data_IF_770448810880
#
_entry.id   IF_770448810880
#
_cell.length_a   1.000
_cell.length_b   1.000
_cell.length_c   1.000
_cell.angle_alpha   90.00
_cell.angle_beta   90.00
_cell.angle_gamma   90.00
#
_symmetry.space_group_name_H-M   'P 1'
#
loop_
_entity.id
_entity.type
_entity.pdbx_description
1 polymer ?
#
# COMPACT_ATOMS: atom_id res chain seq x y z
N UNK A 1 -32.27 -24.26 43.11
CA UNK A 1 -30.94 -23.18 42.77
C UNK A 1 -31.34 -22.29 41.80
N UNK A 2 -32.05 -22.55 40.53
CA UNK A 2 -32.44 -21.52 39.51
C UNK A 2 -33.98 -21.59 39.04
N UNK A 3 -35.28 -21.76 39.86
CA UNK A 3 -36.72 -21.38 39.51
C UNK A 3 -36.45 -20.62 39.62
N UNK A 4 -36.31 -19.43 39.99
CA UNK A 4 -36.37 -17.84 39.87
C UNK A 4 -36.16 -17.40 38.60
N UNK A 5 -34.75 -17.93 38.20
CA UNK A 5 -33.95 -17.23 36.90
C UNK A 5 -35.32 -18.05 35.66
N UNK A 6 -35.75 -19.38 35.73
CA UNK A 6 -36.39 -20.12 34.79
C UNK A 6 -37.53 -19.83 34.71
N UNK A 7 -38.24 -18.94 35.70
CA UNK A 7 -39.51 -18.42 35.88
C UNK A 7 -39.20 -17.39 35.18
N UNK A 8 -38.32 -16.38 35.60
CA UNK A 8 -38.40 -14.96 34.68
C UNK A 8 -38.09 -15.18 33.17
N UNK A 9 -37.09 -15.94 33.21
CA UNK A 9 -36.73 -16.00 31.44
C UNK A 9 -37.98 -17.18 30.71
N UNK A 10 -39.13 -17.53 31.17
CA UNK A 10 -40.00 -18.11 30.39
C UNK A 10 -41.12 -16.78 30.34
N UNK A 11 -41.27 -15.93 31.86
CA UNK A 11 -42.39 -15.05 31.28
C UNK A 11 -41.74 -13.93 30.13
N UNK A 12 -40.51 -13.63 30.17
CA UNK A 12 -39.94 -13.05 29.25
C UNK A 12 -39.96 -13.41 27.68
N UNK A 13 -40.07 -15.09 27.34
CA UNK A 13 -40.23 -15.17 26.34
C UNK A 13 -41.72 -14.94 25.61
N UNK A 14 -42.58 -15.59 27.21
CA UNK A 14 -44.30 -15.47 27.05
C UNK A 14 -44.65 -13.83 26.30
N UNK A 15 -43.65 -13.13 27.04
CA UNK A 15 -44.03 -11.85 26.84
C UNK A 15 -43.56 -11.17 25.29
N UNK A 16 -42.11 -11.93 24.95
CA UNK A 16 -42.10 -11.39 23.36
C UNK A 16 -42.72 -12.13 22.81
N UNK A 17 -42.74 -13.02 22.66
CA UNK A 17 -44.48 -13.67 21.59
C UNK A 17 -45.25 -13.11 21.67
N UNK A 18 -46.06 -12.43 22.78
CA UNK A 18 -47.37 -11.72 22.41
C UNK A 18 -47.37 -10.29 21.70
N UNK A 19 -45.70 -9.71 21.94
CA UNK A 19 -45.72 -8.59 20.77
C UNK A 19 -45.99 -8.33 19.40
N UNK A 20 -46.26 -7.24 19.19
CA UNK A 20 -46.23 -6.96 17.37
C UNK A 20 -45.05 -7.02 17.28
N UNK A 21 -44.70 -6.72 15.33
CA UNK A 21 -43.66 -6.84 14.93
C UNK A 21 -42.87 -5.36 14.80
N UNK A 22 -42.99 -4.12 15.29
CA UNK A 22 -42.95 -2.92 15.63
C UNK A 22 -42.22 -3.03 16.98
N UNK A 23 -43.10 -3.47 18.10
CA UNK A 23 -43.09 -3.01 19.44
C UNK A 23 -41.30 -4.09 19.17
N UNK A 24 -41.39 -5.54 18.29
CA UNK A 24 -39.94 -6.20 18.52
C UNK A 24 -39.10 -5.82 18.03
N UNK A 25 -39.26 -4.66 17.37
CA UNK A 25 -38.07 -4.00 16.75
C UNK A 25 -37.77 -2.98 18.17
N UNK A 26 -38.03 -2.33 18.13
CA UNK A 26 -37.53 -1.16 19.43
C UNK A 26 -37.13 -1.64 20.62
N UNK A 27 -37.71 -3.07 21.12
CA UNK A 27 -36.81 -3.57 22.15
C UNK A 27 -35.51 -4.29 21.53
N UNK A 28 -35.60 -4.23 20.29
CA UNK A 28 -34.28 -4.75 19.85
C UNK A 28 -33.05 -4.03 19.06
N UNK A 29 -33.71 -2.28 19.04
CA UNK A 29 -32.88 -1.25 19.06
C UNK A 29 -32.93 -1.30 20.44
N UNK A 30 -33.24 -1.13 21.72
CA UNK A 30 -32.97 -0.92 22.93
C UNK A 30 -32.22 -1.82 24.03
N UNK A 31 -31.82 -3.45 22.99
CA UNK A 31 -31.35 -3.82 23.50
C UNK A 31 -29.58 -3.95 22.73
N UNK A 32 -29.53 -3.26 21.53
CA UNK A 32 -28.28 -3.18 20.93
C UNK A 32 -27.97 -1.51 21.48
N UNK A 33 -28.36 -0.92 22.05
CA UNK A 33 -28.17 0.52 22.52
C UNK A 33 -27.17 0.17 23.69
N UNK A 34 -27.92 -0.67 24.48
CA UNK A 34 -27.46 -1.50 25.96
C UNK A 34 -26.19 -2.29 25.67
N UNK A 35 -25.90 -3.07 24.55
CA UNK A 35 -24.47 -3.15 24.32
C UNK A 35 -23.48 -2.67 23.94
N UNK A 36 -23.99 -0.72 23.11
CA UNK A 36 -23.12 -0.68 22.75
C UNK A 36 -22.28 0.44 23.57
N UNK A 37 -23.39 0.58 24.98
CA UNK A 37 -23.14 1.98 25.90
C UNK A 37 -21.72 0.58 27.02
N UNK A 38 -22.13 -0.88 26.77
CA UNK A 38 -21.37 -1.13 27.50
C UNK A 38 -19.36 -1.69 26.40
N UNK A 39 -19.83 -0.95 25.36
CA UNK A 39 -18.52 -0.85 24.70
C UNK A 39 -17.90 0.85 24.80
N UNK A 40 -18.05 1.07 26.22
CA UNK A 40 -16.87 2.43 25.92
C UNK A 40 -15.92 1.69 26.09
N UNK A 41 -14.39 1.68 25.78
CA UNK A 41 -13.20 1.82 25.90
C UNK A 41 -12.81 1.29 27.27
N UNK A 42 -13.62 0.02 27.91
CA UNK A 42 -12.55 -0.15 28.92
C UNK A 42 -10.80 0.10 29.13
N UNK A 43 -10.54 0.74 29.94
CA UNK A 43 -9.09 1.78 29.86
C UNK A 43 -8.38 0.63 29.84
N UNK A 44 -7.87 -0.45 29.14
CA UNK A 44 -6.89 -1.39 28.69
C UNK A 44 -5.89 -0.33 29.17
N UNK A 45 -5.66 -1.01 30.22
CA UNK A 45 -3.85 -0.78 31.00
C UNK A 45 -2.94 -1.08 29.84
N UNK A 46 -2.63 -0.15 29.12
CA UNK A 46 -1.39 -0.52 28.74
C UNK A 46 -0.59 -1.77 28.62
N UNK A 47 -0.46 -2.47 28.58
CA UNK A 47 -0.14 -4.10 29.41
C UNK A 47 1.33 -3.75 29.84
N UNK A 48 1.84 -3.58 31.02
CA UNK A 48 2.94 -2.84 31.30
C UNK A 48 4.48 -3.94 30.43
N UNK A 49 4.97 -3.19 29.79
CA UNK A 49 5.92 -3.31 28.59
C UNK A 49 6.84 -3.13 29.20
N UNK A 50 8.05 -3.87 29.97
CA UNK A 50 9.18 -4.26 30.68
C UNK A 50 10.31 -3.81 30.01
N UNK A 51 10.28 -4.53 28.69
CA UNK A 51 11.31 -4.89 27.67
C UNK A 51 11.08 -4.34 26.37
N UNK A 52 10.29 -3.49 26.42
CA UNK A 52 9.61 -2.58 25.24
C UNK A 52 9.77 -3.04 24.17
N UNK A 53 9.33 -4.63 23.85
CA UNK A 53 8.69 -5.11 23.04
C UNK A 53 7.74 -4.63 21.90
N UNK A 54 8.07 -4.51 20.58
CA UNK A 54 6.82 -4.26 19.44
C UNK A 54 5.70 -4.70 19.89
N UNK A 55 4.61 -3.84 20.17
CA UNK A 55 3.13 -4.21 20.24
C UNK A 55 2.99 -4.99 19.07
N UNK A 56 2.07 -6.11 19.13
CA UNK A 56 1.44 -7.40 18.07
C UNK A 56 0.20 -5.80 17.55
N UNK A 57 -0.49 -6.02 16.22
CA UNK A 57 -1.80 -5.90 15.81
C UNK A 57 -3.00 -5.81 16.62
N UNK A 58 -2.53 -6.92 18.29
CA UNK A 58 -3.79 -6.99 19.01
C UNK A 58 -3.60 -5.91 20.50
N UNK A 59 -2.70 -5.30 20.42
CA UNK A 59 -1.89 -4.49 21.44
C UNK A 59 -1.53 -5.22 22.65
N UNK A 60 -1.16 -6.87 22.27
CA UNK A 60 -0.11 -7.72 23.24
C UNK A 60 0.70 -7.43 23.23
N UNK A 61 2.18 -7.56 23.85
CA UNK A 61 3.89 -7.66 23.31
C UNK A 61 3.73 -9.14 22.79
N UNK A 62 4.24 -8.52 21.73
CA UNK A 62 4.90 -10.18 20.44
C UNK A 62 5.58 -11.31 21.62
N UNK A 63 5.39 -11.97 21.42
CA UNK A 63 6.16 -13.28 21.79
C UNK A 63 8.06 -13.08 21.22
N UNK A 64 9.01 -13.23 22.46
CA UNK A 64 10.25 -13.01 21.94
C UNK A 64 11.09 -13.63 20.85
N UNK A 65 10.62 -15.02 20.70
CA UNK A 65 10.46 -15.85 19.68
C UNK A 65 10.43 -15.44 18.50
N UNK A 66 9.14 -15.26 18.47
CA UNK A 66 8.69 -14.64 17.48
C UNK A 66 8.75 -13.67 16.56
N UNK A 67 9.28 -12.37 17.60
CA UNK A 67 9.80 -11.29 17.27
C UNK A 67 11.65 -11.37 16.34
N UNK A 68 12.04 -12.17 17.31
CA UNK A 68 13.67 -13.18 16.36
C UNK A 68 13.17 -13.48 15.11
N UNK A 69 12.21 -14.37 15.25
CA UNK A 69 12.05 -15.52 13.86
C UNK A 69 11.59 -14.27 12.78
N UNK A 70 10.84 -12.98 12.94
CA UNK A 70 10.43 -12.41 12.01
C UNK A 70 11.55 -11.28 11.59
N UNK A 71 12.08 -11.23 12.44
CA UNK A 71 13.68 -10.15 12.22
C UNK A 71 12.99 -8.70 12.43
N UNK A 72 11.46 -8.60 13.48
CA UNK A 72 11.14 -7.25 13.96
C UNK A 72 12.76 -6.39 15.02
N UNK A 73 13.26 -7.20 15.16
CA UNK A 73 14.90 -6.95 15.89
C UNK A 73 15.56 -6.09 14.69
N UNK A 74 15.28 -6.24 14.26
CA UNK A 74 16.52 -5.73 12.79
C UNK A 74 15.79 -4.03 12.22
N UNK A 75 15.95 -2.81 12.39
CA UNK A 75 15.87 -1.52 11.76
C UNK A 75 16.52 -1.05 10.65
N UNK A 76 15.68 -0.59 9.52
CA UNK A 76 15.46 -0.52 8.43
C UNK A 76 15.36 1.05 8.76
N UNK A 77 16.14 2.02 7.78
CA UNK A 77 15.96 3.22 7.62
C UNK A 77 16.29 3.71 6.10
N UNK A 78 14.92 4.38 5.63
CA UNK A 78 14.91 5.11 4.43
C UNK A 78 14.86 6.55 3.95
N UNK A 79 15.84 7.14 3.11
CA UNK A 79 16.21 8.41 3.32
C UNK A 79 15.33 8.74 2.43
N UNK A 80 14.42 8.23 1.37
CA UNK A 80 13.72 8.94 1.01
C UNK A 80 12.18 9.31 1.28
N UNK A 81 12.21 8.38 2.21
CA UNK A 81 11.08 8.52 3.25
C UNK A 81 11.17 9.44 4.68
N UNK A 82 12.19 10.49 4.67
CA UNK A 82 12.50 11.58 5.40
C UNK A 82 13.28 11.16 6.61
N UNK A 83 14.54 9.78 6.41
CA UNK A 83 14.87 9.03 6.99
C UNK A 83 14.19 7.92 8.55
N UNK A 84 12.80 7.56 7.87
CA UNK A 84 11.72 6.94 8.49
C UNK A 84 12.44 5.82 9.19
N UNK A 85 12.45 5.41 10.23
CA UNK A 85 12.96 3.91 10.74
C UNK A 85 11.27 2.80 10.37
N UNK A 86 12.05 0.84 10.21
CA UNK A 86 10.48 0.38 9.67
C UNK A 86 11.64 -0.51 10.43
N UNK A 87 11.08 -1.28 11.15
CA UNK A 87 11.01 -2.54 11.96
C UNK A 87 10.64 -3.85 11.40
N UNK A 88 11.91 -4.57 11.05
CA UNK A 88 11.91 -5.82 10.56
C UNK A 88 11.58 -5.70 8.51
N UNK A 89 12.28 -6.70 7.85
CA UNK A 89 12.12 -6.95 6.59
C UNK A 89 10.62 -6.73 5.70
N UNK A 90 9.69 -7.11 6.50
CA UNK A 90 8.41 -7.61 5.62
C UNK A 90 7.84 -6.08 6.09
N UNK A 91 7.97 -5.03 6.82
CA UNK A 91 7.53 -3.81 6.89
C UNK A 91 8.43 -3.06 6.13
N UNK A 92 9.70 -3.19 5.58
CA UNK A 92 10.66 -2.28 5.04
C UNK A 92 10.22 -2.59 3.37
N UNK A 93 9.75 -4.15 3.25
CA UNK A 93 9.24 -4.33 1.66
C UNK A 93 7.76 -3.80 1.57
N UNK A 94 7.07 -3.62 2.73
CA UNK A 94 6.01 -3.49 2.24
C UNK A 94 5.98 -1.34 1.86
N UNK A 95 6.82 -1.24 2.77
CA UNK A 95 6.86 1.01 2.71
C UNK A 95 7.08 1.27 1.23
N UNK A 96 7.68 0.35 0.14
CA UNK A 96 7.96 0.88 -1.02
C UNK A 96 6.66 1.30 -1.96
N UNK A 97 5.67 0.36 -1.63
CA UNK A 97 4.31 0.84 -1.74
C UNK A 97 2.91 1.67 -1.10
N UNK A 98 4.17 1.91 0.07
CA UNK A 98 3.14 3.01 0.66
C UNK A 98 3.02 4.44 0.22
N UNK A 99 2.22 5.33 0.63
CA UNK A 99 1.90 6.49 0.11
C UNK A 99 2.95 7.41 0.83
N UNK A 100 4.01 7.15 1.52
CA UNK A 100 4.64 7.83 1.89
C UNK A 100 6.07 7.84 1.03
N UNK A 101 6.10 6.23 0.68
CA UNK A 101 7.76 6.16 -0.02
C UNK A 101 6.84 6.45 -1.10
N UNK A 102 6.24 6.62 -1.76
CA UNK A 102 5.32 6.99 -3.11
C UNK A 102 5.25 8.64 -3.36
N UNK A 103 5.14 9.35 -1.97
CA UNK A 103 5.31 10.76 -2.02
C UNK A 103 6.47 11.44 -2.03
N UNK A 104 7.57 10.66 -1.77
CA UNK A 104 8.94 10.94 -1.80
C UNK A 104 9.28 10.62 -2.96
N UNK A 105 9.29 9.65 -3.51
CA UNK A 105 9.66 9.21 -5.21
C UNK A 105 9.20 10.60 -6.01
N UNK A 106 7.94 11.16 -5.85
CA UNK A 106 7.34 12.55 -6.72
C UNK A 106 7.66 13.33 -6.26
N UNK A 107 7.72 13.91 -5.42
CA UNK A 107 9.29 15.36 -4.89
C UNK A 107 10.39 14.85 -5.35
N UNK A 108 11.02 13.71 -5.99
CA UNK A 108 12.20 13.48 -7.19
C UNK A 108 11.72 13.99 -8.17
N UNK A 109 10.70 13.91 -8.52
CA UNK A 109 9.79 13.99 -10.31
C UNK A 109 10.75 12.74 -10.72
N UNK A 110 10.24 11.51 -9.91
CA UNK A 110 10.38 9.90 -10.35
C UNK A 110 9.44 9.07 -10.06
N UNK A 111 8.84 8.51 -11.02
CA UNK A 111 7.84 7.28 -10.87
C UNK A 111 7.72 5.88 -10.19
N UNK A 112 7.12 6.22 -9.08
CA UNK A 112 7.31 4.95 -8.48
C UNK A 112 7.06 3.73 -9.27
N UNK A 113 7.64 3.21 -9.96
CA UNK A 113 7.68 1.75 -10.48
C UNK A 113 8.53 0.10 -9.75
N UNK A 114 7.92 -0.77 -9.84
CA UNK A 114 8.93 -1.50 -9.59
C UNK A 114 10.40 -1.46 -10.10
N UNK A 115 11.03 -0.74 -10.64
CA UNK A 115 11.91 -0.63 -10.77
C UNK A 115 13.10 -0.11 -9.92
N UNK A 116 12.63 0.59 -8.94
CA UNK A 116 12.56 1.40 -7.98
C UNK A 116 12.56 0.60 -6.65
N UNK A 117 12.30 -0.84 -6.85
CA UNK A 117 12.04 -1.56 -4.96
C UNK A 117 13.26 -1.57 -4.82
N UNK A 118 13.43 -1.61 -3.29
CA UNK A 118 14.79 -1.89 -3.01
C UNK A 118 15.66 -0.21 -2.91
N UNK A 119 15.51 0.65 -3.79
CA UNK A 119 15.81 2.10 -3.73
C UNK A 119 15.58 2.48 -2.64
N UNK A 120 16.70 2.71 -1.71
CA UNK A 120 16.44 3.85 -0.24
C UNK A 120 17.25 5.70 -0.02
N UNK A 121 18.59 5.41 -1.21
CA UNK A 121 19.48 6.47 -1.33
C UNK A 121 18.64 7.16 -2.33
N UNK A 122 18.75 8.51 -1.97
CA UNK A 122 17.73 9.61 -2.96
C UNK A 122 19.34 9.98 -4.46
N UNK A 123 20.25 9.68 -3.65
CA UNK A 123 21.09 9.75 -5.03
C UNK A 123 21.39 8.36 -5.96
N UNK A 124 21.29 7.34 -5.24
CA UNK A 124 20.95 5.84 -6.50
C UNK A 124 19.45 6.23 -7.12
N UNK A 125 18.36 6.64 -6.56
CA UNK A 125 17.00 7.42 -6.96
C UNK A 125 17.54 7.65 -7.99
N UNK A 126 18.39 8.71 -7.87
CA UNK A 126 18.12 9.84 -9.54
C UNK A 126 19.61 9.16 -10.63
N UNK A 127 20.53 8.32 -10.10
CA UNK A 127 21.57 7.48 -10.88
C UNK A 127 20.68 6.77 -11.30
N UNK A 128 19.76 5.74 -11.07
CA UNK A 128 18.96 4.82 -12.08
C UNK A 128 18.41 5.44 -12.68
N UNK A 129 17.09 6.51 -12.13
CA UNK A 129 16.44 7.05 -13.04
C UNK A 129 17.06 7.96 -14.53
N UNK A 130 17.97 8.37 -14.50
CA UNK A 130 18.87 8.90 -15.98
C UNK A 130 19.42 7.74 -16.27
N UNK A 131 19.44 6.35 -16.17
CA UNK A 131 20.25 5.14 -17.04
C UNK A 131 18.78 4.55 -17.50
N UNK A 132 17.23 4.77 -17.00
CA UNK A 132 16.45 4.43 -17.51
C UNK A 132 16.00 5.64 -18.60
N UNK A 133 16.39 6.72 -18.01
CA UNK A 133 15.74 7.71 -19.42
C UNK A 133 16.51 7.34 -20.66
N UNK A 134 17.50 7.37 -20.41
CA UNK A 134 18.85 7.08 -21.40
C UNK A 134 18.17 5.82 -22.12
N UNK A 135 18.17 4.56 -21.67
CA UNK A 135 18.08 3.24 -21.87
C UNK A 135 16.49 3.71 -22.97
N UNK A 136 15.56 4.25 -22.24
CA UNK A 136 14.21 4.49 -23.09
C UNK A 136 14.23 5.29 -24.18
N UNK A 137 14.96 6.29 -24.54
CA UNK A 137 15.54 7.47 -25.71
C UNK A 137 16.21 6.51 -26.49
N UNK A 138 16.77 5.68 -26.02
CA UNK A 138 17.36 4.74 -27.07
C UNK A 138 16.80 3.67 -27.89
N UNK A 139 15.80 2.87 -27.01
CA UNK A 139 14.75 1.90 -27.39
C UNK A 139 13.68 2.84 -28.57
N UNK A 140 13.46 4.12 -27.81
CA UNK A 140 12.33 5.04 -28.74
C UNK A 140 12.66 4.88 -30.44
N UNK A 141 11.51 4.15 -30.87
CA UNK A 141 11.51 4.16 -32.67
C UNK A 141 12.03 5.32 -32.57
N UNK A 142 13.06 6.22 -33.41
CA UNK A 142 12.63 7.55 -33.95
C UNK A 142 12.21 7.32 -35.90
N UNK A 143 11.33 7.87 -35.81
CA UNK A 143 10.46 7.44 -36.75
C UNK A 143 12.17 8.51 -38.01
N UNK A 144 12.13 9.59 -38.09
CA UNK A 144 13.18 10.49 -38.80
C UNK A 144 14.80 9.64 -38.81
N UNK A 145 14.78 8.82 -38.18
CA UNK A 145 15.85 7.70 -38.36
C UNK A 145 15.84 6.55 -38.40
N UNK A 146 14.94 5.52 -38.48
CA UNK A 146 14.53 4.40 -38.62
C UNK A 146 12.99 3.84 -39.84
N UNK A 147 12.89 5.08 -40.03
CA UNK A 147 11.69 5.13 -41.14
C UNK A 147 12.63 4.86 -42.58
N UNK A 148 12.62 4.04 -42.95
CA UNK A 148 13.21 3.85 -44.58
C UNK A 148 12.54 3.93 -45.51
N UNK A 149 12.97 4.54 -47.05
CA UNK A 149 12.05 4.84 -47.68
C UNK A 149 12.90 4.45 -49.43
N UNK A 150 11.88 3.63 -50.12
CA UNK A 150 12.95 3.33 -51.33
C UNK A 150 12.56 4.49 -52.20
N UNK A 151 14.25 4.79 -53.48
CA UNK A 151 13.71 5.66 -54.16
C UNK A 151 13.28 4.89 -55.59
N UNK A 152 13.04 5.52 -56.69
CA UNK A 152 12.05 5.00 -57.94
C UNK A 152 13.29 4.23 -58.80
N UNK A 153 14.35 4.12 -58.02
CA UNK A 153 15.52 3.43 -58.95
C UNK A 153 16.24 1.81 -58.12
N UNK A 154 14.92 1.55 -56.62
CA UNK A 154 15.21 1.25 -55.37
C UNK A 154 16.24 1.19 -54.52
N UNK A 155 17.14 2.10 -54.08
CA UNK A 155 17.77 2.63 -53.20
C UNK A 155 16.95 2.99 -51.90
N UNK A 156 17.66 2.39 -50.94
CA UNK A 156 16.95 2.21 -49.22
C UNK A 156 17.62 3.90 -48.55
N UNK A 157 16.59 4.71 -48.75
CA UNK A 157 17.44 6.05 -47.58
C UNK A 157 16.11 6.47 -46.64
N UNK A 158 16.91 7.17 -45.67
CA UNK A 158 16.02 7.51 -44.07
C UNK A 158 15.17 8.43 -45.13
N UNK A 159 13.82 8.57 -44.07
CA UNK A 159 12.92 9.97 -44.17
C UNK A 159 13.51 10.69 -44.63
N UNK A 160 14.51 11.61 -43.92
CA UNK A 160 14.39 12.83 -43.81
C UNK A 160 15.84 13.32 -45.28
N UNK A 161 16.56 12.58 -45.64
CA UNK A 161 17.35 12.29 -46.96
C UNK A 161 16.31 12.06 -47.84
N UNK A 162 15.47 11.14 -47.70
CA UNK A 162 14.66 11.35 -48.92
C UNK A 162 13.92 12.56 -49.44
N UNK A 163 13.02 13.43 -47.83
CA UNK A 163 12.17 14.56 -48.38
C UNK A 163 14.06 15.51 -48.75
N UNK A 164 14.95 15.28 -48.27
CA UNK A 164 15.94 16.65 -48.75
C UNK A 164 15.78 16.47 -50.13
N UNK A 165 16.06 15.12 -50.46
CA UNK A 165 16.62 14.29 -52.36
C UNK A 165 14.86 15.31 -52.64
N UNK A 166 13.88 14.74 -52.48
CA UNK A 166 12.95 14.84 -53.04
C UNK A 166 12.42 16.84 -53.45
N UNK A 167 12.67 17.51 -52.35
CA UNK A 167 12.71 18.72 -52.24
C UNK A 167 13.89 19.43 -53.09
N UNK A 168 14.76 18.69 -53.38
CA UNK A 168 16.03 19.06 -54.28
C UNK A 168 15.44 18.88 -56.21
N UNK A 169 14.66 17.86 -55.91
CA UNK A 169 14.43 17.49 -57.35
C UNK A 169 15.69 16.18 -57.69
N UNK A 170 15.95 15.74 -56.82
CA UNK A 170 16.90 14.48 -56.93
C UNK A 170 16.42 13.04 -56.72
N UNK A 171 14.90 12.94 -57.23
CA UNK A 171 14.54 11.52 -56.88
C UNK A 171 13.56 11.53 -57.52
#
# INVERSE_FOLDING_TARGET
>A
MLGEQRAATREDVERRMARTADELLEDQEEEEEEEEVESEPDDDEVPYNPKNLPLGWDGKPIPYWLYKLHGLNITYTCEICGNATYRGPKAFQRHFSEWRHAHGMRCLGIPNTAHFANVINIEDARALWEKIKMGKVEDAWAAENEEEYEDSIGNVVNKKTYEDLRRQGLL
#
